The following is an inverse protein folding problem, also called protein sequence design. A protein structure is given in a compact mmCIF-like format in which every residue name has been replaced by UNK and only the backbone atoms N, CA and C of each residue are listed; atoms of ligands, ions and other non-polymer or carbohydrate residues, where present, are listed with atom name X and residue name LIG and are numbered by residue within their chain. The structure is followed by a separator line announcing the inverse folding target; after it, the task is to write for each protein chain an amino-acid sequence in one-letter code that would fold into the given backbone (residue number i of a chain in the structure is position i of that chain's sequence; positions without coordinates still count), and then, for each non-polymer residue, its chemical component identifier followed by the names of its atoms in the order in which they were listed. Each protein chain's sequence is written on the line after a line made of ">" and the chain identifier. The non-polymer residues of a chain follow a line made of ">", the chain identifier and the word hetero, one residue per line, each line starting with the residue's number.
data_IF_789868841707
#
_entry.id   IF_789868841707
#
_cell.length_a   1.000
_cell.length_b   1.000
_cell.length_c   1.000
_cell.angle_alpha   90.00
_cell.angle_beta   90.00
_cell.angle_gamma   90.00
#
_symmetry.space_group_name_H-M   'P 1'
#
loop_
_entity.id
_entity.type
_entity.pdbx_description
1 polymer ?
#
# COMPACT_ATOMS: atom_id res chain seq x y z
N UNK A 1 33.83 15.15 -7.20
CA UNK A 1 32.16 15.56 -6.58
C UNK A 1 31.29 14.56 -7.60
N UNK A 2 30.92 13.62 -6.97
CA UNK A 2 30.30 12.30 -7.19
C UNK A 2 29.11 12.67 -6.57
N UNK A 3 27.76 13.33 -7.55
CA UNK A 3 26.55 13.53 -7.60
C UNK A 3 25.77 12.10 -8.23
N UNK A 4 26.45 11.12 -7.22
CA UNK A 4 25.26 9.67 -7.80
C UNK A 4 24.04 10.06 -7.19
N UNK A 5 22.90 10.60 -7.80
CA UNK A 5 21.70 10.86 -7.41
C UNK A 5 21.20 9.18 -7.25
N UNK A 6 21.30 8.49 -6.11
CA UNK A 6 20.77 6.83 -6.39
C UNK A 6 18.93 7.07 -6.96
N UNK A 7 18.23 8.12 -6.67
CA UNK A 7 17.46 8.16 -7.74
C UNK A 7 16.93 7.83 -8.69
N UNK A 8 18.26 7.49 -9.32
CA UNK A 8 17.85 6.72 -10.79
C UNK A 8 18.29 5.48 -10.88
N UNK A 9 18.96 4.81 -10.10
CA UNK A 9 19.19 3.31 -10.15
C UNK A 9 18.03 2.45 -10.48
N UNK A 10 17.86 1.57 -11.51
CA UNK A 10 16.71 0.66 -11.69
C UNK A 10 15.81 -0.05 -10.24
N UNK A 11 17.15 -0.51 -9.33
CA UNK A 11 16.62 -1.01 -8.46
C UNK A 11 16.16 -0.67 -7.19
N UNK A 12 16.26 0.75 -7.13
CA UNK A 12 15.32 1.67 -5.66
C UNK A 12 14.51 1.75 -5.85
N UNK A 13 13.23 1.53 -7.16
CA UNK A 13 11.83 1.69 -7.09
C UNK A 13 11.39 0.16 -6.49
N UNK A 14 12.29 -0.76 -6.32
CA UNK A 14 11.89 -1.99 -6.27
C UNK A 14 12.06 -2.15 -4.52
N UNK A 15 13.27 -1.22 -3.96
CA UNK A 15 13.92 -1.12 -2.45
C UNK A 15 12.27 -0.42 -1.76
N UNK A 16 11.86 1.02 -2.69
CA UNK A 16 10.97 1.49 -1.50
C UNK A 16 9.53 0.99 -1.83
N UNK A 17 9.10 0.02 -2.61
CA UNK A 17 7.95 -0.76 -2.83
C UNK A 17 8.20 -1.62 -1.78
N UNK A 18 9.30 -2.33 -1.58
CA UNK A 18 9.74 -3.47 -0.08
C UNK A 18 9.45 -2.71 0.90
N UNK A 19 9.98 -1.48 1.59
CA UNK A 19 9.83 -0.68 2.45
C UNK A 19 8.93 0.18 2.73
N UNK A 20 7.79 0.22 2.01
CA UNK A 20 6.22 0.53 1.94
C UNK A 20 5.74 -0.69 2.35
N UNK A 21 5.82 -1.82 2.12
CA UNK A 21 4.57 -2.91 2.13
C UNK A 21 5.53 -3.61 3.59
N UNK A 22 6.55 -3.38 4.28
CA UNK A 22 7.35 -3.58 5.41
C UNK A 22 7.00 -2.37 6.58
N UNK A 23 6.07 -1.39 6.16
CA UNK A 23 5.72 -0.34 7.17
C UNK A 23 6.49 0.72 7.01
N UNK A 24 7.23 1.06 6.40
CA UNK A 24 8.42 2.10 6.79
C UNK A 24 7.90 3.53 6.30
N UNK A 25 7.61 4.43 7.10
CA UNK A 25 7.39 5.76 6.75
C UNK A 25 8.17 6.66 5.49
N UNK A 26 7.32 7.09 4.73
CA UNK A 26 8.08 8.09 3.63
C UNK A 26 9.22 8.70 4.46
N UNK A 27 9.06 9.62 5.35
CA UNK A 27 10.59 10.09 5.80
C UNK A 27 11.19 9.06 5.99
N UNK A 28 11.10 7.95 6.79
CA UNK A 28 12.17 7.16 6.88
C UNK A 28 12.83 6.93 5.57
N UNK A 29 12.29 6.05 4.62
CA UNK A 29 12.52 5.90 3.17
C UNK A 29 13.18 7.49 2.59
N UNK A 30 12.98 8.42 3.22
CA UNK A 30 14.11 9.83 2.38
C UNK A 30 15.50 9.55 2.66
N UNK A 31 15.20 8.98 4.26
CA UNK A 31 16.52 9.30 4.99
C UNK A 31 17.47 8.21 4.90
N UNK A 32 16.90 7.52 4.54
CA UNK A 32 17.53 6.11 4.80
C UNK A 32 18.21 5.71 3.09
N UNK A 33 17.45 5.89 2.08
CA UNK A 33 17.75 5.47 0.65
C UNK A 33 18.01 6.98 0.12
N UNK A 34 17.95 8.29 1.24
CA UNK A 34 18.90 9.48 0.08
C UNK A 34 17.78 9.57 -0.99
N UNK A 35 16.42 9.57 -0.93
CA UNK A 35 15.85 10.08 -2.14
C UNK A 35 14.83 11.11 -1.62
N UNK A 36 13.84 11.83 -2.88
CA UNK A 36 13.15 12.94 -2.59
C UNK A 36 11.90 12.26 -2.33
N UNK A 37 11.48 12.98 -1.35
CA UNK A 37 9.70 12.52 -1.07
C UNK A 37 9.01 12.51 -2.51
N UNK A 38 9.27 13.40 -3.38
CA UNK A 38 8.42 13.41 -4.88
C UNK A 38 8.64 11.68 -5.23
N UNK A 39 10.26 11.23 -4.93
CA UNK A 39 10.36 9.96 -5.91
C UNK A 39 9.80 9.40 -5.10
N UNK A 40 9.56 9.04 -3.52
CA UNK A 40 8.58 8.19 -3.12
C UNK A 40 7.65 8.19 -3.36
N UNK A 41 6.89 8.99 -3.55
CA UNK A 41 5.34 9.20 -3.75
C UNK A 41 4.91 8.86 -5.16
N UNK A 42 5.85 8.75 -6.14
CA UNK A 42 5.66 9.02 -7.01
C UNK A 42 5.93 6.98 -7.95
N UNK A 43 6.31 6.89 -6.76
CA UNK A 43 6.85 4.89 -6.73
C UNK A 43 5.58 4.41 -6.29
N UNK A 44 4.87 4.84 -5.02
CA UNK A 44 3.74 4.74 -4.99
C UNK A 44 2.62 4.84 -5.72
N UNK A 45 2.57 5.78 -6.54
CA UNK A 45 1.53 6.68 -7.57
C UNK A 45 1.16 5.80 -8.28
N UNK A 46 2.54 5.26 -8.77
CA UNK A 46 2.66 4.15 -10.08
C UNK A 46 2.39 2.38 -9.37
N UNK A 47 2.85 2.47 -7.97
CA UNK A 47 2.26 0.95 -7.85
C UNK A 47 0.86 0.29 -7.75
N UNK A 48 0.43 0.37 -9.01
CA UNK A 48 -0.66 -0.45 -9.67
C UNK A 48 -1.21 -1.50 -8.87
N UNK A 49 -1.52 -1.46 -7.51
CA UNK A 49 -1.94 -2.64 -6.52
C UNK A 49 -3.76 -3.17 -7.20
N UNK A 50 -4.08 -3.65 -8.24
CA UNK A 50 -4.97 -4.98 -8.59
C UNK A 50 -5.32 -5.70 -7.78
N UNK A 51 -6.42 -5.30 -6.83
CA UNK A 51 -7.13 -7.17 -5.96
C UNK A 51 -7.96 -7.62 -7.24
N UNK A 52 -7.37 -8.47 -7.74
CA UNK A 52 -7.44 -9.64 -8.58
C UNK A 52 -7.84 -11.41 -7.93
N UNK A 53 -8.86 -11.57 -7.42
CA UNK A 53 -9.39 -12.87 -7.08
C UNK A 53 -8.71 -13.80 -8.05
N UNK A 54 -8.49 -14.81 -7.75
CA UNK A 54 -8.34 -16.07 -8.80
C UNK A 54 -9.04 -17.29 -8.63
N UNK A 55 -9.95 -17.26 -7.68
CA UNK A 55 -11.29 -18.26 -7.76
C UNK A 55 -12.82 -17.56 -8.20
N UNK A 56 -13.17 -18.37 -8.15
CA UNK A 56 -14.81 -17.78 -8.98
C UNK A 56 -15.88 -17.85 -7.73
N UNK A 57 -15.13 -18.85 -7.01
CA UNK A 57 -16.56 -19.66 -5.80
C UNK A 57 -15.28 -19.93 -4.37
N UNK A 58 -16.02 -19.19 -3.60
CA UNK A 58 -15.35 -19.27 -1.95
C UNK A 58 -15.89 -20.00 -1.31
N UNK A 59 -15.76 -21.30 -0.40
CA UNK A 59 -17.06 -21.86 0.51
C UNK A 59 -17.04 -20.89 1.46
N UNK A 60 -16.25 -19.95 1.99
CA UNK A 60 -16.39 -19.91 3.37
C UNK A 60 -15.05 -18.14 3.09
N UNK A 61 -15.86 -17.48 3.33
CA UNK A 61 -15.32 -15.95 3.82
C UNK A 61 -15.23 -15.18 5.44
N UNK A 62 -14.20 -14.96 5.25
CA UNK A 62 -13.97 -13.98 6.92
C UNK A 62 -14.20 -12.31 6.60
N UNK A 63 -15.29 -12.30 6.91
CA UNK A 63 -15.16 -10.26 6.70
C UNK A 63 -14.68 -9.53 8.17
N UNK A 64 -13.91 -8.90 7.88
CA UNK A 64 -13.50 -7.83 8.61
C UNK A 64 -13.56 -6.41 8.40
N UNK A 65 -13.70 -5.77 9.24
CA UNK A 65 -13.54 -4.00 9.45
C UNK A 65 -12.76 -3.46 9.90
N UNK A 66 -12.42 -2.55 9.05
CA UNK A 66 -11.19 -1.45 10.39
C UNK A 66 -11.67 0.09 9.91
N UNK A 67 -11.41 0.97 10.74
CA UNK A 67 -11.36 2.31 10.31
C UNK A 67 -10.17 3.13 10.54
N UNK A 68 -10.04 4.18 9.83
CA UNK A 68 -9.06 4.61 9.50
C UNK A 68 -9.50 6.25 8.80
N UNK A 69 -8.31 7.38 9.18
CA UNK A 69 -8.33 8.88 8.76
C UNK A 69 -7.51 9.29 7.62
N UNK A 70 -8.33 10.15 7.20
CA UNK A 70 -8.31 10.22 5.75
C UNK A 70 -7.36 12.18 5.77
N UNK A 71 -6.69 12.45 5.89
CA UNK A 71 -6.17 13.76 5.80
C UNK A 71 -6.27 14.77 7.07
N UNK A 72 -7.61 14.72 7.75
CA UNK A 72 -8.19 14.67 8.85
C UNK A 72 -8.71 14.20 9.84
N UNK A 73 -8.79 13.91 11.09
CA UNK A 73 -8.98 13.33 12.13
C UNK A 73 -10.99 13.30 12.07
N UNK A 74 -11.55 14.17 11.17
CA UNK A 74 -12.76 14.09 11.06
C UNK A 74 -13.57 13.18 9.89
N UNK A 75 -12.53 13.15 9.06
CA UNK A 75 -12.74 11.94 7.87
C UNK A 75 -12.81 10.85 8.11
N UNK A 76 -13.20 10.37 9.13
CA UNK A 76 -13.03 8.47 8.95
C UNK A 76 -13.55 7.83 7.63
N UNK A 77 -12.94 7.33 7.29
CA UNK A 77 -13.27 5.70 6.06
C UNK A 77 -13.28 4.57 6.81
N UNK A 78 -14.50 3.98 6.96
CA UNK A 78 -14.04 2.18 6.65
C UNK A 78 -13.90 1.23 5.63
N UNK A 79 -12.83 0.69 6.17
CA UNK A 79 -12.30 -0.40 5.32
C UNK A 79 -12.96 -1.78 5.70
N UNK A 80 -13.21 -2.80 5.07
CA UNK A 80 -13.90 -3.77 4.80
C UNK A 80 -13.42 -4.95 3.64
N UNK A 81 -12.72 -5.59 4.42
CA UNK A 81 -12.42 -6.52 3.40
C UNK A 81 -12.81 -7.92 3.64
N UNK A 82 -12.67 -8.93 2.58
CA UNK A 82 -13.24 -10.07 3.08
C UNK A 82 -12.10 -11.13 2.26
N UNK A 83 -11.76 -11.68 2.77
CA UNK A 83 -10.41 -12.82 3.26
C UNK A 83 -10.63 -14.64 3.17
N UNK A 84 -10.40 -15.24 2.27
CA UNK A 84 -10.41 -16.79 2.08
C UNK A 84 -9.44 -17.06 2.88
N UNK A 85 -9.94 -17.74 3.99
CA UNK A 85 -8.51 -18.78 4.77
C UNK A 85 -7.63 -19.63 4.41
N UNK A 86 -8.54 -20.62 2.85
CA UNK A 86 -7.69 -21.38 2.73
C UNK A 86 -6.92 -21.04 1.59
N UNK A 87 -7.46 -19.77 0.98
CA UNK A 87 -6.58 -19.83 -0.38
C UNK A 87 -5.28 -18.53 0.52
N UNK A 88 -5.63 -18.08 1.10
CA UNK A 88 -5.20 -16.48 1.73
C UNK A 88 -5.25 -15.67 1.42
N UNK A 89 -6.02 -15.37 -0.10
CA UNK A 89 -6.35 -14.36 -1.06
C UNK A 89 -7.51 -13.56 -0.47
N UNK A 90 -7.14 -11.90 -0.79
CA UNK A 90 -8.06 -11.09 -0.21
C UNK A 90 -9.23 -11.41 -1.74
N UNK A 91 -10.71 -11.57 -1.41
CA UNK A 91 -11.50 -11.34 -2.65
C UNK A 91 -12.08 -9.90 -2.63
N UNK A 92 -12.24 -9.33 -1.69
CA UNK A 92 -13.07 -8.23 -1.86
C UNK A 92 -12.82 -6.95 -0.78
N UNK A 93 -12.08 -5.99 -1.39
CA UNK A 93 -11.58 -4.46 -0.65
C UNK A 93 -12.76 -3.52 -0.58
N UNK A 94 -13.54 -2.99 0.49
CA UNK A 94 -14.35 -1.74 0.09
C UNK A 94 -13.82 -0.31 0.93
N UNK A 95 -13.79 0.51 0.09
CA UNK A 95 -13.49 1.60 1.06
C UNK A 95 -14.64 2.79 1.13
N UNK A 96 -14.83 3.00 2.15
CA UNK A 96 -16.23 3.80 2.17
C UNK A 96 -16.61 5.26 3.59
N UNK A 97 -16.86 6.49 3.22
CA UNK A 97 -17.10 7.04 4.08
C UNK A 97 -18.29 6.79 5.48
N UNK A 98 -18.18 6.62 6.49
CA UNK A 98 -19.07 6.22 7.49
C UNK A 98 -20.53 6.80 6.98
N UNK A 99 -21.56 5.98 7.33
CA UNK A 99 -23.39 6.58 6.75
C UNK A 99 -22.73 7.04 8.34
#
# INVERSE_FOLDING_TARGET
>A
MDLTYQGCQRHIDAKIRLMLVRGCSIADIMVIEKVSKYKVLNVLAKSNCEIKPTQNAYQKLQIDEFWTYVGHKKNKIWLIYAYDPDSGEIWLLYGGNAI
#
